data_IF_792303313059
#
_entry.id   IF_792303313059
#
_cell.length_a   1.000
_cell.length_b   1.000
_cell.length_c   1.000
_cell.angle_alpha   90.00
_cell.angle_beta   90.00
_cell.angle_gamma   90.00
#
_symmetry.space_group_name_H-M   'P 1'
#
loop_
_entity.id
_entity.type
_entity.pdbx_description
1 polymer ?
#
# COMPACT_ATOMS: atom_id res chain seq x y z
N UNK A 1 -3.94 33.27 -3.97
CA UNK A 1 -3.87 33.14 -2.82
C UNK A 1 -4.01 32.25 -1.95
N UNK A 2 -5.45 32.03 -1.82
CA UNK A 2 -6.14 31.33 -1.04
C UNK A 2 -6.40 29.94 -1.84
N UNK A 3 -6.26 30.00 -2.67
CA UNK A 3 -6.61 28.46 -3.44
C UNK A 3 -5.00 27.66 -3.33
N UNK A 4 -4.03 28.51 -3.67
CA UNK A 4 -2.37 28.24 -3.68
C UNK A 4 -1.86 27.81 -2.28
N UNK A 5 -2.75 28.11 -1.38
CA UNK A 5 -2.29 27.28 0.10
C UNK A 5 -3.15 26.35 0.16
N UNK A 6 -4.48 26.27 -0.49
CA UNK A 6 -5.38 24.82 -0.28
C UNK A 6 -4.34 23.82 -1.00
N UNK A 7 -4.34 24.04 -2.24
CA UNK A 7 -3.48 23.18 -3.33
C UNK A 7 -1.87 22.74 -2.54
N UNK A 8 -1.45 23.37 -1.86
CA UNK A 8 0.00 23.16 -1.21
C UNK A 8 -0.54 22.27 -0.21
N UNK A 9 -1.30 22.65 0.50
CA UNK A 9 -1.79 21.56 1.95
C UNK A 9 -2.43 19.99 1.15
N UNK A 10 -2.63 20.04 0.25
CA UNK A 10 -3.35 18.52 -0.55
C UNK A 10 -2.04 18.02 -0.92
N UNK A 11 -1.24 18.60 -1.91
CA UNK A 11 0.26 18.08 -1.95
C UNK A 11 1.27 17.64 -0.92
N UNK A 12 1.19 18.87 0.22
CA UNK A 12 2.07 17.87 1.38
C UNK A 12 1.46 16.72 2.01
N UNK A 13 0.16 16.76 2.08
CA UNK A 13 -0.89 15.48 2.76
C UNK A 13 -0.62 14.56 2.35
N UNK A 14 -0.78 14.30 0.72
CA UNK A 14 -0.13 13.34 -0.01
C UNK A 14 1.40 12.72 0.03
N UNK A 15 2.35 13.58 -0.24
CA UNK A 15 3.61 13.22 0.51
C UNK A 15 3.75 12.53 1.90
N UNK A 16 3.23 13.28 2.43
CA UNK A 16 3.09 12.32 4.11
C UNK A 16 2.25 11.29 4.25
N UNK A 17 1.34 11.26 3.39
CA UNK A 17 0.36 9.96 3.91
C UNK A 17 1.16 9.38 2.76
N UNK A 18 1.85 9.08 1.92
CA UNK A 18 2.68 8.28 1.36
C UNK A 18 4.00 7.90 1.66
N UNK A 19 4.81 8.77 2.71
CA UNK A 19 5.42 8.26 3.60
C UNK A 19 5.68 7.14 4.42
N UNK A 20 4.16 7.62 5.62
CA UNK A 20 3.53 7.10 6.39
C UNK A 20 3.09 5.88 6.17
N UNK A 21 2.67 5.33 5.32
CA UNK A 21 1.97 4.51 4.65
C UNK A 21 3.12 3.30 4.61
N UNK A 22 3.77 4.11 3.73
CA UNK A 22 5.44 3.11 3.51
C UNK A 22 6.20 2.98 5.12
N UNK A 23 6.19 3.82 5.75
CA UNK A 23 6.46 3.25 7.36
C UNK A 23 5.36 1.58 7.72
N UNK A 24 4.47 2.50 7.49
CA UNK A 24 3.42 0.81 7.95
C UNK A 24 3.18 -0.26 7.57
N UNK A 25 3.78 -0.28 5.90
CA UNK A 25 4.18 -1.30 5.68
C UNK A 25 5.09 -2.29 5.53
N UNK A 26 6.40 -1.02 5.80
CA UNK A 26 7.75 -1.43 6.40
C UNK A 26 7.61 -1.88 8.20
N UNK A 27 6.70 -1.36 8.87
CA UNK A 27 6.51 -2.44 10.21
C UNK A 27 5.83 -3.91 10.04
N UNK A 28 4.64 -4.00 8.93
CA UNK A 28 4.03 -5.07 8.97
C UNK A 28 4.99 -6.26 8.52
N UNK A 29 6.08 -5.67 7.49
CA UNK A 29 7.28 -6.19 6.59
C UNK A 29 8.02 -6.63 8.15
N UNK A 30 8.55 -6.14 8.85
CA UNK A 30 9.37 -6.68 10.19
C UNK A 30 8.49 -7.01 11.26
N UNK A 31 7.10 -7.24 11.53
CA UNK A 31 6.85 -8.04 12.11
C UNK A 31 6.51 -9.69 12.23
N UNK A 32 6.69 -9.91 10.75
CA UNK A 32 6.86 -11.40 9.89
C UNK A 32 5.20 -12.15 10.08
N UNK A 33 4.76 -11.25 10.84
CA UNK A 33 2.99 -11.59 11.19
C UNK A 33 2.02 -11.69 9.65
N UNK A 34 2.45 -11.11 8.84
CA UNK A 34 1.52 -10.72 7.34
C UNK A 34 1.72 -9.70 7.01
N UNK A 35 0.96 -9.03 5.99
CA UNK A 35 1.07 -7.37 5.58
C UNK A 35 -0.32 -7.60 5.18
N UNK A 36 -0.68 -6.60 4.67
CA UNK A 36 -1.92 -5.88 3.86
C UNK A 36 -1.72 -6.83 2.26
N UNK A 37 -2.73 -7.30 1.83
CA UNK A 37 -3.07 -8.37 1.23
C UNK A 37 -2.46 -8.04 -0.32
N UNK A 38 -2.34 -6.82 -0.99
CA UNK A 38 -1.79 -6.79 -1.85
C UNK A 38 -0.19 -6.44 -2.00
N UNK A 39 0.42 -5.78 -0.57
CA UNK A 39 1.79 -5.75 0.05
C UNK A 39 2.10 -7.39 -0.13
N UNK A 40 1.75 -8.13 0.89
CA UNK A 40 2.01 -9.46 0.52
C UNK A 40 1.83 -10.16 -0.47
N UNK A 41 0.83 -9.63 -1.38
CA UNK A 41 1.26 -10.62 -2.60
C UNK A 41 2.43 -10.40 -3.78
N UNK A 42 2.64 -8.72 -3.56
CA UNK A 42 4.02 -8.38 -4.13
C UNK A 42 5.47 -8.37 -3.55
N UNK A 43 5.35 -8.94 -2.32
CA UNK A 43 6.37 -9.92 -1.89
C UNK A 43 6.44 -10.75 -2.17
N UNK A 44 5.47 -11.65 -2.13
CA UNK A 44 5.40 -13.17 -2.88
C UNK A 44 5.93 -13.33 -4.17
N UNK A 45 5.52 -12.20 -4.98
CA UNK A 45 5.73 -12.29 -6.56
C UNK A 45 7.44 -11.76 -6.27
N UNK A 46 7.56 -10.63 -5.86
CA UNK A 46 9.22 -10.56 -5.63
C UNK A 46 10.04 -11.47 -5.18
N UNK A 47 9.87 -12.32 -4.36
CA UNK A 47 10.57 -13.76 -4.27
C UNK A 47 10.90 -14.47 -5.21
N UNK A 48 9.81 -14.84 -5.71
CA UNK A 48 9.60 -15.44 -7.02
C UNK A 48 10.38 -14.82 -7.80
N UNK A 49 10.13 -14.10 -8.13
CA UNK A 49 10.78 -13.38 -9.63
C UNK A 49 12.43 -13.75 -9.50
N UNK A 50 12.87 -13.02 -7.88
CA UNK A 50 13.79 -12.83 -7.57
C UNK A 50 14.67 -11.41 -7.68
N UNK A 51 13.11 -9.99 -7.73
CA UNK A 51 13.40 -9.35 -7.92
C UNK A 51 13.26 -8.38 -6.58
N UNK A 52 13.75 -6.80 -6.84
CA UNK A 52 13.07 -6.16 -5.52
C UNK A 52 11.69 -6.02 -5.34
N UNK A 53 11.35 -5.62 -4.04
CA UNK A 53 9.52 -5.41 -3.62
C UNK A 53 9.42 -4.02 -5.04
N UNK A 54 10.26 -2.49 -4.58
CA UNK A 54 10.13 -1.72 -5.62
C UNK A 54 10.12 -2.05 -6.48
N UNK A 55 10.44 -2.83 -7.56
CA UNK A 55 10.10 -2.71 -9.09
C UNK A 55 8.82 -3.76 -9.39
N UNK A 56 9.05 -4.93 -8.32
CA UNK A 56 8.06 -5.69 -8.20
C UNK A 56 6.55 -4.66 -7.95
N UNK A 57 6.81 -3.70 -6.90
CA UNK A 57 5.37 -2.88 -6.60
C UNK A 57 5.06 -2.00 -7.91
N UNK A 58 6.04 -1.87 -8.66
CA UNK A 58 6.31 -0.91 -10.19
C UNK A 58 5.32 -1.54 -11.03
N UNK A 59 6.01 -2.86 -11.53
CA UNK A 59 5.75 -3.59 -12.30
C UNK A 59 3.44 -4.00 -11.75
N UNK A 60 3.38 -4.41 -10.83
CA UNK A 60 1.94 -4.62 -10.47
C UNK A 60 1.31 -2.99 -10.22
N UNK A 61 1.66 -1.97 -10.24
CA UNK A 61 1.16 -0.93 -10.43
C UNK A 61 0.81 -0.20 -11.87
N UNK A 62 1.88 -1.02 -12.78
CA UNK A 62 1.46 -0.25 -14.16
C UNK A 62 0.48 -1.68 -14.51
N UNK A 63 0.56 -2.72 -14.33
CA UNK A 63 -0.72 -3.22 -14.82
C UNK A 63 -2.68 -2.53 -14.33
N UNK A 64 -2.21 -2.27 -12.83
CA UNK A 64 -3.29 -1.73 -12.36
C UNK A 64 -3.66 -0.20 -12.69
N UNK A 65 -2.68 0.36 -13.21
CA UNK A 65 -3.00 1.79 -14.30
C UNK A 65 -3.49 1.80 -15.17
N UNK A 66 -2.85 0.84 -16.38
CA UNK A 66 -3.64 0.61 -17.23
C UNK A 66 -5.25 0.29 -16.98
N UNK A 67 -5.67 -0.84 -15.89
CA UNK A 67 -6.84 -0.82 -16.19
C UNK A 67 -7.38 0.60 -15.51
N UNK A 68 -6.93 1.41 -14.75
CA UNK A 68 -7.23 2.60 -14.28
C UNK A 68 -7.73 3.52 -15.34
N UNK A 69 -6.85 3.93 -16.39
CA UNK A 69 -6.77 4.34 -17.81
C UNK A 69 -7.88 4.20 -18.52
N UNK A 70 -8.23 2.60 -18.44
CA UNK A 70 -9.10 2.77 -19.28
C UNK A 70 -11.11 3.05 -18.93
N UNK A 71 -10.78 2.37 -17.56
CA UNK A 71 -12.45 2.26 -16.79
C UNK A 71 -12.37 3.60 -15.36
N UNK A 72 -11.27 4.11 -14.83
CA UNK A 72 -11.50 4.97 -14.27
C UNK A 72 -10.32 6.39 -14.24
N UNK A 73 -10.03 7.38 -15.14
CA UNK A 73 -9.28 7.94 -15.75
C UNK A 73 -9.72 9.02 -14.65
N UNK A 74 -11.00 9.59 -14.01
CA UNK A 74 -11.70 10.77 -13.11
C UNK A 74 -10.74 9.97 -11.89
N UNK A 75 -10.28 9.08 -11.08
CA UNK A 75 -9.54 8.95 -10.16
C UNK A 75 -8.16 8.64 -10.33
N UNK A 76 -7.88 9.02 -11.85
CA UNK A 76 -6.02 9.53 -12.46
C UNK A 76 -5.40 11.04 -11.40
N UNK A 77 -4.59 11.14 -10.75
CA UNK A 77 -4.03 12.19 -9.85
C UNK A 77 -2.63 12.13 -9.74
N UNK A 78 -2.04 13.27 -9.22
CA UNK A 78 -0.37 13.05 -9.15
C UNK A 78 -0.54 12.04 -7.86
N UNK A 79 -1.42 12.03 -6.99
CA UNK A 79 -1.32 11.20 -5.71
C UNK A 79 -1.23 9.50 -6.82
N UNK A 80 -1.98 8.66 -7.79
CA UNK A 80 -1.66 7.69 -8.29
C UNK A 80 -0.31 7.24 -8.49
N UNK A 81 0.18 8.68 -9.15
CA UNK A 81 2.08 8.22 -9.60
C UNK A 81 2.72 7.97 -8.11
N UNK A 82 2.49 9.14 -7.27
CA UNK A 82 3.32 8.90 -6.24
C UNK A 82 2.97 7.76 -5.33
N UNK A 83 1.70 7.32 -5.18
CA UNK A 83 1.50 5.97 -4.28
C UNK A 83 2.64 4.79 -5.30
N UNK A 84 2.25 4.63 -7.06
CA UNK A 84 2.41 3.36 -7.65
C UNK A 84 4.14 3.75 -7.48
N UNK A 85 4.50 4.59 -7.57
CA UNK A 85 5.90 4.22 -7.87
C UNK A 85 6.84 4.79 -6.28
N UNK A 86 6.69 5.50 -5.80
CA UNK A 86 7.42 5.78 -4.02
C UNK A 86 7.21 4.79 -3.13
N UNK A 87 5.82 4.02 -2.79
CA UNK A 87 5.84 3.44 -1.77
C UNK A 87 6.55 2.26 -1.67
N UNK A 88 7.00 1.40 -2.82
CA UNK A 88 7.82 0.03 -2.66
C UNK A 88 9.22 0.45 -2.24
N UNK A 89 9.78 1.48 -2.85
CA UNK A 89 11.05 2.12 -2.73
C UNK A 89 11.58 3.10 -1.41
N UNK A 90 10.27 3.63 -1.01
CA UNK A 90 10.24 3.58 0.27
C UNK A 90 10.67 3.04 1.52
N UNK A 91 9.40 1.71 1.11
CA UNK A 91 9.37 0.71 2.12
C UNK A 91 10.25 -0.24 2.38
N UNK A 92 11.29 -0.15 1.22
CA UNK A 92 12.57 -1.26 0.94
C UNK A 92 13.57 -0.27 2.05
N UNK A 93 13.49 0.97 1.35
CA UNK A 93 14.56 1.79 2.41
C UNK A 93 14.24 2.11 3.77
N UNK A 94 12.60 2.34 4.23
CA UNK A 94 12.55 2.32 5.66
C UNK A 94 12.92 0.72 6.31
N UNK A 95 12.41 -0.33 5.98
CA UNK A 95 12.79 -1.62 6.11
C UNK A 95 13.88 -2.07 6.47
N UNK A 96 14.89 -1.47 5.50
CA UNK A 96 16.64 -1.45 6.04
C UNK A 96 16.93 -0.74 6.98
N UNK A 97 16.22 0.21 7.14
CA UNK A 97 16.62 1.09 8.42
C UNK A 97 16.41 0.31 9.98
N UNK A 98 15.25 0.02 9.66
CA UNK A 98 14.73 -1.05 10.78
C UNK A 98 15.27 -1.85 11.41
N UNK A 99 15.95 -2.83 10.17
CA UNK A 99 15.73 -3.98 10.90
C UNK A 99 17.89 -3.68 11.12
N UNK A 100 18.57 -2.77 10.61
CA UNK A 100 19.53 -2.08 10.65
C UNK A 100 19.47 -1.70 12.42
N UNK A 101 19.14 -0.86 13.24
CA UNK A 101 18.74 -0.47 14.60
C UNK A 101 18.12 -1.74 14.99
N UNK A 102 16.92 -2.36 14.69
CA UNK A 102 16.44 -3.12 16.09
C UNK A 102 16.70 -4.44 15.72
N UNK A 103 17.40 -4.91 14.29
CA UNK A 103 17.44 -6.43 14.11
C UNK A 103 16.04 -7.21 13.91
N UNK A 104 15.86 -8.20 13.27
CA UNK A 104 14.50 -8.85 13.03
C UNK A 104 13.85 -9.09 14.26
N UNK A 105 12.28 -8.39 14.06
CA UNK A 105 12.04 -9.02 15.16
C UNK A 105 11.39 -10.75 15.58
N UNK A 106 11.50 -11.35 14.76
CA UNK A 106 11.80 -12.61 15.48
C UNK A 106 12.23 -12.63 16.48
N UNK A 107 13.84 -12.75 16.50
CA UNK A 107 14.05 -12.43 17.93
C UNK A 107 13.89 -12.79 18.78
N UNK A 108 12.86 -11.93 19.27
CA UNK A 108 11.79 -10.76 20.30
C UNK A 108 11.11 -11.74 20.61
N UNK A 109 10.44 -12.43 20.19
CA UNK A 109 9.31 -13.36 20.34
C UNK A 109 8.16 -12.76 19.62
N UNK A 110 6.94 -13.53 19.81
CA UNK A 110 5.37 -13.55 19.17
C UNK A 110 4.85 -12.24 19.36
N UNK A 111 5.15 -11.75 21.33
CA UNK A 111 4.89 -10.64 21.74
C UNK A 111 5.34 -9.39 20.74
N UNK A 112 6.28 -9.48 20.65
CA UNK A 112 7.09 -8.39 20.02
C UNK A 112 6.86 -7.99 18.87
N UNK A 113 6.43 -8.91 17.56
CA UNK A 113 5.81 -9.33 16.62
C UNK A 113 4.38 -8.76 16.68
N UNK A 114 3.37 -9.11 17.48
CA UNK A 114 2.41 -8.82 17.48
C UNK A 114 2.15 -6.72 17.92
N UNK A 115 3.18 -6.71 18.71
CA UNK A 115 3.02 -5.34 18.86
C UNK A 115 3.64 -4.27 17.47
N UNK A 116 4.59 -4.90 17.03
CA UNK A 116 4.82 -4.41 15.44
C UNK A 116 3.59 -4.62 14.53
N UNK A 117 2.95 -5.90 14.48
CA UNK A 117 1.81 -5.60 13.70
C UNK A 117 0.81 -4.12 14.12
N UNK A 118 0.39 -4.64 15.58
CA UNK A 118 -0.45 -3.55 16.19
C UNK A 118 -0.38 -1.90 15.56
N UNK A 119 0.87 -1.70 15.75
CA UNK A 119 1.51 0.14 15.41
C UNK A 119 1.43 -0.20 14.33
N UNK A 120 1.64 -1.12 13.20
CA UNK A 120 1.65 -0.96 11.79
C UNK A 120 0.03 -0.27 11.28
N UNK A 121 -0.65 -1.62 11.31
CA UNK A 121 -2.41 -0.96 11.62
C UNK A 121 -2.60 0.35 11.76
N UNK A 122 -1.94 0.51 12.80
CA UNK A 122 -2.32 2.28 13.29
C UNK A 122 -1.76 3.43 12.22
N UNK A 123 -0.03 3.06 12.23
CA UNK A 123 0.47 3.58 11.51
C UNK A 123 -0.14 3.66 9.63
N UNK A 124 -0.16 2.86 9.00
CA UNK A 124 -0.81 2.87 8.04
C UNK A 124 -2.36 3.29 7.61
N UNK A 125 -2.86 3.25 8.82
CA UNK A 125 -4.69 3.47 8.63
C UNK A 125 -4.49 5.10 8.80
N UNK A 126 -3.69 5.77 9.70
CA UNK A 126 -3.03 6.81 9.64
C UNK A 126 -3.02 7.73 8.09
N UNK A 127 -1.94 7.17 7.61
CA UNK A 127 -1.14 7.30 5.92
C UNK A 127 -2.15 7.43 5.31
N UNK A 128 -3.22 6.19 5.06
CA UNK A 128 -4.15 5.68 4.18
C UNK A 128 -4.80 7.05 4.47
N UNK A 129 -5.31 7.46 5.32
CA UNK A 129 -6.67 8.37 5.69
C UNK A 129 -6.02 9.54 5.24
N UNK A 130 -4.70 10.30 5.88
CA UNK A 130 -4.06 11.27 5.27
C UNK A 130 -4.06 11.39 3.59
N UNK A 131 -3.45 10.76 2.94
CA UNK A 131 -3.38 10.16 1.68
C UNK A 131 -4.95 10.67 1.29
N UNK A 132 -5.74 9.91 1.32
CA UNK A 132 -6.75 9.86 0.67
C UNK A 132 -7.75 11.17 0.84
N UNK A 133 -7.44 12.03 2.26
CA UNK A 133 -8.31 13.08 2.02
C UNK A 133 -7.95 14.27 1.58
N UNK A 134 -6.25 14.26 0.91
CA UNK A 134 -5.55 15.02 0.14
C UNK A 134 -6.50 15.06 -1.24
N UNK A 135 -6.96 13.89 -2.18
CA UNK A 135 -8.09 14.03 -2.86
C UNK A 135 -7.67 14.44 -4.07
N UNK A 136 -6.06 14.02 -4.63
CA UNK A 136 -5.26 14.46 -5.90
C UNK A 136 -4.65 12.73 -6.54
N UNK A 137 -5.95 12.29 -6.62
CA UNK A 137 -5.64 11.15 -7.50
C UNK A 137 -5.66 9.48 -6.44
N UNK A 138 -6.47 8.05 -6.64
CA UNK A 138 -6.14 7.11 -6.11
C UNK A 138 -4.96 6.31 -6.43
N UNK A 139 -4.69 5.72 -5.71
CA UNK A 139 -3.61 4.46 -5.69
C UNK A 139 -4.14 3.47 -6.58
N UNK A 140 -3.24 2.93 -8.22
CA UNK A 140 -3.75 1.63 -8.78
C UNK A 140 -4.51 0.75 -8.43
N UNK A 141 -3.81 0.04 -7.48
CA UNK A 141 -4.53 -1.17 -6.86
C UNK A 141 -6.13 -0.54 -6.18
N UNK A 142 -5.68 0.67 -5.45
CA UNK A 142 -7.27 1.17 -4.35
C UNK A 142 -8.20 1.89 -5.67
N UNK A 143 -8.22 1.64 -6.61
CA UNK A 143 -8.80 2.11 -8.00
C UNK A 143 -10.09 0.77 -8.49
N UNK A 144 -9.48 -0.64 -7.73
CA UNK A 144 -9.84 -1.65 -8.57
C UNK A 144 -11.25 -1.82 -7.48
N UNK A 145 -11.07 -1.32 -5.98
CA UNK A 145 -12.01 -0.94 -5.45
C UNK A 145 -13.44 -0.34 -5.64
N UNK A 146 -12.74 0.72 -5.45
CA UNK A 146 -13.80 1.94 -6.16
C UNK A 146 -14.66 2.19 -7.58
N UNK A 147 -13.56 1.11 -8.61
CA UNK A 147 -13.89 0.53 -9.97
C UNK A 147 -15.20 -0.21 -9.73
N UNK A 148 -14.88 -1.30 -8.70
CA UNK A 148 -15.68 -2.11 -8.60
C UNK A 148 -17.58 -1.50 -8.28
N UNK A 149 -17.24 -0.81 -7.22
CA UNK A 149 -18.17 0.40 -6.53
C UNK A 149 -18.85 0.96 -7.20
N UNK A 150 -18.49 1.54 -8.42
CA UNK A 150 -18.56 2.66 -9.47
C UNK A 150 -20.07 1.56 -10.36
N UNK A 151 -19.30 0.48 -10.97
CA UNK A 151 -20.40 -0.10 -11.60
C UNK A 151 -21.08 -1.20 -10.64
N UNK A 152 -20.85 -1.85 -9.99
CA UNK A 152 -22.00 -2.45 -9.36
C UNK A 152 -22.99 -1.92 -8.08
N UNK A 153 -22.29 -0.63 -7.95
CA UNK A 153 -23.55 0.25 -6.99
C UNK A 153 -23.81 -0.55 -5.38
N UNK A 154 -22.40 -1.23 -5.08
CA UNK A 154 -22.26 -2.13 -4.00
C UNK A 154 -21.67 -0.94 -3.03
N UNK A 155 -21.72 -0.97 -1.69
CA UNK A 155 -20.71 -0.46 -0.79
C UNK A 155 -19.43 -0.83 -1.17
N UNK A 156 -18.69 0.68 -0.68
CA UNK A 156 -17.28 0.46 -1.28
C UNK A 156 -16.59 -0.73 -0.22
N UNK A 157 -16.99 -0.70 1.26
CA UNK A 157 -16.37 -1.80 1.88
C UNK A 157 -16.46 -3.27 1.53
N UNK A 158 -17.62 -3.44 0.69
CA UNK A 158 -17.68 -5.10 0.22
C UNK A 158 -16.81 -5.26 -0.84
N UNK A 159 -17.00 -4.31 -1.75
CA UNK A 159 -15.97 -4.19 -2.76
C UNK A 159 -14.27 -3.96 -2.28
N UNK A 160 -14.05 -3.44 -1.87
CA UNK A 160 -12.57 -3.64 -1.03
C UNK A 160 -11.95 -4.51 -0.24
N UNK A 161 -13.08 -5.50 0.40
CA UNK A 161 -13.24 -6.75 0.80
C UNK A 161 -12.90 -8.04 -0.22
N UNK A 162 -13.27 -7.85 -1.02
CA UNK A 162 -13.61 -8.76 -2.65
C UNK A 162 -12.26 -8.35 -3.05
N UNK A 163 -11.68 -7.19 -3.10
CA UNK A 163 -10.53 -7.29 -3.89
C UNK A 163 -9.13 -7.34 -3.47
N UNK A 164 -9.38 -7.29 -2.16
CA UNK A 164 -8.34 -7.82 -1.20
C UNK A 164 -8.74 -9.41 -0.51
N UNK A 165 -9.29 -9.54 -0.63
CA UNK A 165 -10.04 -11.43 -0.47
C UNK A 165 -9.07 -11.94 -1.92
N UNK A 166 -9.33 -11.66 -3.24
CA UNK A 166 -8.37 -12.11 -4.20
C UNK A 166 -7.31 -12.42 -3.95
N UNK A 167 -6.22 -11.26 -3.42
CA UNK A 167 -5.28 -11.12 -3.62
C UNK A 167 -4.62 -11.61 -2.66
N UNK A 168 -5.21 -11.68 -1.26
CA UNK A 168 -5.32 -12.57 -0.35
C UNK A 168 -5.28 -14.36 -0.68
N UNK A 169 -6.32 -14.47 -1.58
CA UNK A 169 -6.22 -16.13 -1.47
C UNK A 169 -5.12 -16.28 -2.90
N UNK A 170 -4.48 -15.19 -3.95
CA UNK A 170 -3.47 -15.40 -4.67
C UNK A 170 -2.31 -15.30 -3.79
N UNK A 171 -1.97 -14.45 -2.62
CA UNK A 171 -0.48 -14.51 -1.75
C UNK A 171 -0.49 -16.09 -1.53
N UNK A 172 -1.77 -16.58 -1.17
CA UNK A 172 -1.99 -18.08 0.16
C UNK A 172 -1.60 -18.98 -1.00
N UNK A 173 -2.10 -19.34 -2.39
CA UNK A 173 -2.14 -20.02 -3.31
C UNK A 173 -0.50 -20.44 -4.19
N UNK A 174 -0.12 -18.83 -4.02
CA UNK A 174 1.62 -19.01 -4.00
C UNK A 174 2.94 -19.23 -2.92
N UNK A 175 2.22 -20.13 -1.95
CA UNK A 175 3.11 -20.05 -0.98
C UNK A 175 2.87 -19.21 0.25
N UNK A 176 2.63 -17.96 0.35
CA UNK A 176 3.09 -16.68 0.74
C UNK A 176 2.22 -16.60 1.91
N UNK A 177 2.58 -15.93 2.97
CA UNK A 177 1.80 -15.35 4.54
C UNK A 177 1.23 -14.18 4.53
N UNK A 178 -0.43 -13.99 4.50
CA UNK A 178 -1.09 -13.18 4.66
C UNK A 178 -1.50 -12.45 5.70
#
# INVERSE_FOLDING_TARGET
MKKDRVMLKRYLGMVLGVFIISIGIALFKESHLGNDPISALNMRLAEIFGISLGLQNLYANIIFLIIQIFFGRKYIGAGTFANGILVGYAVSFIYGILVKNFGYAEQYGIIVQIAWALIAVVVTSLGVSLYQTADLGVAPYDYLSLGLRDKTKKHYYGCRMFTDGIAALATYLLGGLV
#
